data_IF_758982242481
#
_entry.id   IF_758982242481
#
_cell.length_a   1.000
_cell.length_b   1.000
_cell.length_c   1.000
_cell.angle_alpha   90.00
_cell.angle_beta   90.00
_cell.angle_gamma   90.00
#
_symmetry.space_group_name_H-M   'P 1'
#
loop_
_entity.id
_entity.type
_entity.pdbx_description
1 polymer ?
#
# COMPACT_ATOMS: atom_id res chain seq x y z
N UNK A 1 -40.52 -5.31 73.75
CA UNK A 1 -39.00 -6.24 72.97
C UNK A 1 -38.54 -5.67 71.78
N UNK A 2 -38.17 -4.69 71.63
CA UNK A 2 -37.03 -4.51 70.01
C UNK A 2 -35.58 -4.32 70.23
N UNK A 3 -35.07 -4.89 69.52
CA UNK A 3 -33.42 -5.12 69.46
C UNK A 3 -32.58 -4.06 69.32
N UNK A 4 -31.63 -3.64 69.54
CA UNK A 4 -31.54 -2.39 69.48
C UNK A 4 -30.40 -3.05 68.31
N UNK A 5 -29.84 -2.32 67.02
CA UNK A 5 -29.16 -2.46 66.29
C UNK A 5 -27.89 -1.99 66.27
N UNK A 6 -26.85 -2.75 66.41
CA UNK A 6 -25.07 -1.91 66.70
C UNK A 6 -24.66 -1.25 65.82
N UNK A 7 -23.85 -0.58 66.17
CA UNK A 7 -22.67 0.61 65.24
C UNK A 7 -21.80 -0.36 64.40
N UNK A 8 -22.05 -0.22 63.30
CA UNK A 8 -20.94 -0.60 62.36
C UNK A 8 -20.58 0.66 61.74
N UNK A 9 -19.43 1.21 62.31
CA UNK A 9 -18.80 2.96 62.17
C UNK A 9 -17.15 2.24 61.88
N UNK A 10 -16.86 0.87 61.72
CA UNK A 10 -15.50 0.70 61.45
C UNK A 10 -14.69 0.67 60.20
N UNK A 11 -16.07 0.15 59.38
CA UNK A 11 -15.10 -0.07 58.02
C UNK A 11 -15.26 1.02 56.81
N UNK A 12 -15.80 1.98 57.23
CA UNK A 12 -15.83 3.17 56.62
C UNK A 12 -14.99 4.19 56.76
N UNK A 13 -14.26 4.17 57.79
CA UNK A 13 -13.41 4.93 58.01
C UNK A 13 -11.76 4.80 57.25
N UNK A 14 -11.61 2.77 57.26
CA UNK A 14 -10.59 2.87 56.59
C UNK A 14 -10.34 2.98 54.89
N UNK A 15 -11.67 3.06 54.13
CA UNK A 15 -12.18 3.78 53.25
C UNK A 15 -11.89 4.77 52.60
N UNK A 16 -11.99 5.43 53.66
CA UNK A 16 -11.72 6.81 53.81
C UNK A 16 -10.39 7.41 53.83
N UNK A 17 -9.36 6.94 54.77
CA UNK A 17 -7.84 6.95 54.84
C UNK A 17 -7.05 6.19 53.19
N UNK A 18 -7.90 5.17 52.76
CA UNK A 18 -6.64 4.92 51.63
C UNK A 18 -7.38 5.87 50.22
N UNK A 19 -8.58 6.36 50.44
CA UNK A 19 -8.69 8.10 49.36
C UNK A 19 -8.32 8.67 49.72
N UNK A 20 -7.63 9.26 51.05
CA UNK A 20 -7.15 10.44 51.25
C UNK A 20 -5.57 10.15 50.59
N UNK A 21 -5.06 9.01 51.22
CA UNK A 21 -3.63 8.99 50.37
C UNK A 21 -3.61 8.96 49.14
N UNK A 22 -4.52 8.13 48.14
CA UNK A 22 -4.48 8.44 47.06
C UNK A 22 -4.28 9.76 46.45
N UNK A 23 -5.28 10.95 47.00
CA UNK A 23 -5.52 11.84 46.94
C UNK A 23 -3.85 12.51 47.10
N UNK A 24 -3.41 12.60 48.28
CA UNK A 24 -2.13 13.17 48.62
C UNK A 24 -0.91 12.54 47.24
N UNK A 25 -0.88 11.30 47.10
CA UNK A 25 0.11 10.72 46.67
C UNK A 25 -0.20 11.16 44.77
N UNK A 26 -1.42 11.45 44.55
CA UNK A 26 -1.79 12.49 43.12
C UNK A 26 -1.92 14.20 43.13
N UNK A 27 -1.89 14.67 44.13
CA UNK A 27 -1.47 16.00 44.30
C UNK A 27 0.22 16.45 44.53
N UNK A 28 1.02 15.14 44.88
CA UNK A 28 2.90 15.05 45.27
C UNK A 28 3.13 14.97 43.44
N UNK A 29 2.54 13.73 43.10
CA UNK A 29 3.20 13.69 41.30
C UNK A 29 2.64 14.38 40.82
N UNK A 30 1.76 15.08 40.85
CA UNK A 30 1.42 15.73 39.50
C UNK A 30 1.58 18.02 39.74
N UNK A 31 1.66 17.58 41.07
CA UNK A 31 2.22 18.86 41.68
C UNK A 31 1.04 20.27 41.30
N UNK A 32 0.06 19.44 40.95
CA UNK A 32 -0.91 20.78 41.07
C UNK A 32 -2.25 20.69 41.50
N UNK A 33 -2.66 21.93 41.77
CA UNK A 33 -3.67 22.84 42.60
C UNK A 33 -4.87 22.05 41.97
N UNK A 34 -5.74 21.58 42.70
CA UNK A 34 -6.64 21.05 43.11
C UNK A 34 -8.32 22.12 43.07
N UNK A 35 -9.31 21.72 42.55
CA UNK A 35 -10.83 22.50 42.68
C UNK A 35 -11.26 21.07 42.76
N UNK A 36 -12.27 20.50 44.12
CA UNK A 36 -13.07 19.63 44.46
C UNK A 36 -14.11 20.26 44.06
N UNK A 37 -14.84 19.26 42.90
CA UNK A 37 -16.41 19.87 42.70
C UNK A 37 -17.42 18.77 43.75
N UNK A 38 -16.83 17.52 44.24
CA UNK A 38 -17.43 16.30 44.01
C UNK A 38 -17.46 16.77 45.65
N UNK A 39 -18.61 16.21 46.99
CA UNK A 39 -18.94 16.71 47.77
C UNK A 39 -17.94 15.47 48.96
N UNK A 40 -17.33 14.26 48.16
CA UNK A 40 -16.68 13.30 49.11
C UNK A 40 -15.69 13.82 49.44
N UNK A 41 -14.79 14.35 47.80
CA UNK A 41 -13.53 14.91 47.75
C UNK A 41 -12.98 16.23 48.68
N UNK A 42 -14.72 17.13 48.94
CA UNK A 42 -14.38 18.46 49.65
C UNK A 42 -14.27 18.30 51.63
N UNK A 43 -15.05 17.06 51.46
CA UNK A 43 -14.80 16.89 52.70
C UNK A 43 -13.44 15.92 53.50
N UNK A 44 -12.90 15.15 52.17
CA UNK A 44 -11.67 14.78 52.64
C UNK A 44 -10.51 15.70 52.26
N UNK A 45 -10.64 16.53 51.42
CA UNK A 45 -9.69 17.48 51.57
C UNK A 45 -9.81 18.77 52.42
N UNK A 46 -10.97 18.85 53.40
CA UNK A 46 -11.21 19.71 54.14
C UNK A 46 -10.55 19.08 56.07
N UNK A 47 -10.79 17.75 55.64
CA UNK A 47 -9.92 17.14 56.64
C UNK A 47 -8.45 16.57 56.85
N UNK A 48 -7.77 16.57 55.60
CA UNK A 48 -6.56 16.90 55.19
C UNK A 48 -5.79 17.92 55.49
N UNK A 49 -6.60 19.33 55.26
CA UNK A 49 -5.72 20.27 55.74
C UNK A 49 -6.25 20.64 57.04
N UNK A 50 -7.18 20.30 57.64
CA UNK A 50 -7.49 19.99 59.07
C UNK A 50 -5.86 18.94 60.23
N UNK A 51 -5.53 18.37 59.19
CA UNK A 51 -4.64 17.58 59.65
C UNK A 51 -3.32 17.95 59.11
N UNK A 52 -3.24 19.48 59.02
CA UNK A 52 -1.86 20.20 58.25
C UNK A 52 -0.92 19.02 57.49
N UNK A 53 -1.69 18.34 56.24
CA UNK A 53 -0.99 17.28 55.12
C UNK A 53 -1.43 18.41 53.91
N UNK A 54 -2.12 19.35 53.57
CA UNK A 54 -2.42 19.94 52.59
C UNK A 54 -2.74 21.71 53.05
N UNK A 55 -1.61 22.10 52.32
CA UNK A 55 -2.08 23.79 52.13
C UNK A 55 -3.39 24.11 51.89
N UNK A 56 -4.09 25.12 51.77
CA UNK A 56 -5.39 25.19 51.35
C UNK A 56 -5.26 27.01 51.14
N UNK A 57 -6.08 27.29 50.38
CA UNK A 57 -5.91 29.21 49.60
C UNK A 57 -7.00 29.45 48.69
N UNK A 58 -7.19 30.49 49.44
CA UNK A 58 -8.88 31.05 48.89
C UNK A 58 -8.29 31.56 47.64
N UNK A 59 -9.21 31.22 46.59
CA UNK A 59 -8.96 31.79 45.46
C UNK A 59 -10.46 32.54 45.01
N UNK A 60 -10.70 34.04 45.49
CA UNK A 60 -12.19 34.09 45.35
C UNK A 60 -13.33 33.43 46.05
N UNK A 61 -14.07 32.48 45.43
CA UNK A 61 -15.04 32.00 45.66
C UNK A 61 -15.02 30.63 46.31
N UNK A 62 -13.61 30.12 45.91
CA UNK A 62 -13.57 28.74 45.43
C UNK A 62 -12.17 28.59 46.70
N UNK A 63 -12.12 27.39 47.20
CA UNK A 63 -10.67 26.95 47.95
C UNK A 63 -9.83 26.22 47.25
N UNK A 64 -8.21 26.15 47.39
CA UNK A 64 -7.47 25.62 46.34
C UNK A 64 -6.78 24.99 46.97
N UNK A 65 -7.06 23.69 47.36
CA UNK A 65 -5.62 22.58 47.83
C UNK A 65 -4.87 22.30 47.07
N UNK A 66 -3.68 22.21 47.66
CA UNK A 66 -2.25 21.79 47.31
C UNK A 66 -1.20 21.10 48.52
N UNK A 67 -0.48 20.02 48.05
CA UNK A 67 0.08 19.81 48.71
C UNK A 67 1.02 20.21 49.07
N UNK A 68 2.02 19.95 50.43
CA UNK A 68 2.90 20.44 51.03
C UNK A 68 3.86 20.81 50.15
N UNK A 69 4.35 21.74 49.81
CA UNK A 69 5.78 22.21 49.07
C UNK A 69 6.78 22.37 50.30
N UNK A 70 7.47 21.79 51.01
CA UNK A 70 8.40 21.80 51.63
C UNK A 70 9.90 22.70 50.77
N UNK A 71 10.47 23.76 51.01
CA UNK A 71 11.50 24.34 50.20
C UNK A 71 12.68 23.59 50.40
N UNK A 72 12.96 22.94 49.19
CA UNK A 72 13.86 22.24 49.19
C UNK A 72 14.90 23.10 50.00
N UNK A 73 15.79 21.83 51.38
CA UNK A 73 16.66 22.41 52.37
C UNK A 73 17.99 22.15 51.84
N UNK A 74 18.44 21.93 50.59
CA UNK A 74 19.37 21.88 50.16
C UNK A 74 20.03 22.38 48.60
N UNK A 75 19.11 22.76 47.40
CA UNK A 75 18.95 23.38 46.51
C UNK A 75 19.79 24.67 46.38
N UNK A 76 20.72 24.53 46.45
CA UNK A 76 22.11 25.69 46.64
C UNK A 76 21.94 26.10 44.80
N UNK A 77 22.17 27.21 44.29
CA UNK A 77 21.86 27.67 43.00
C UNK A 77 23.33 26.81 42.23
N UNK A 78 24.51 26.42 42.89
CA UNK A 78 25.36 25.54 41.90
C UNK A 78 24.44 24.22 41.62
N UNK A 79 24.13 23.91 42.35
CA UNK A 79 23.35 22.27 42.02
C UNK A 79 22.49 22.20 41.07
N UNK A 80 21.90 23.46 40.97
CA UNK A 80 20.52 23.38 39.59
C UNK A 80 21.26 23.92 38.46
N UNK A 81 22.40 24.39 38.46
CA UNK A 81 23.38 24.57 37.61
C UNK A 81 24.22 23.64 36.74
N UNK A 82 24.06 22.74 37.57
CA UNK A 82 25.00 21.64 37.45
C UNK A 82 23.97 20.36 36.70
N UNK A 83 22.74 20.64 37.49
CA UNK A 83 21.67 19.77 36.65
C UNK A 83 20.84 20.04 35.51
N UNK A 84 21.33 21.74 35.08
CA UNK A 84 20.87 22.30 33.41
C UNK A 84 22.08 21.69 32.46
N UNK A 85 23.03 21.46 33.08
CA UNK A 85 24.47 21.17 32.67
C UNK A 85 24.15 19.66 32.35
N UNK A 86 23.86 18.86 32.89
CA UNK A 86 23.34 17.27 32.72
C UNK A 86 21.84 17.41 31.68
N UNK A 87 20.96 18.29 31.96
CA UNK A 87 20.13 18.19 30.89
C UNK A 87 20.59 18.52 29.82
N UNK A 88 21.26 19.34 29.50
CA UNK A 88 21.62 19.99 28.19
C UNK A 88 22.56 18.84 27.43
N UNK A 89 23.16 18.31 27.97
CA UNK A 89 24.28 16.71 27.63
C UNK A 89 23.31 15.55 27.58
N UNK A 90 22.30 15.30 28.34
CA UNK A 90 21.53 14.41 28.03
C UNK A 90 20.03 14.72 26.88
N UNK A 91 20.18 15.75 26.42
CA UNK A 91 19.05 16.09 25.46
C UNK A 91 20.22 16.12 23.90
N UNK A 92 21.34 16.49 23.90
CA UNK A 92 22.06 16.09 23.25
C UNK A 92 22.66 14.56 22.71
N UNK A 93 22.66 14.04 23.64
CA UNK A 93 23.29 12.67 23.85
C UNK A 93 21.69 11.67 23.04
N UNK A 94 20.22 12.14 23.50
CA UNK A 94 19.33 11.43 23.03
C UNK A 94 19.11 12.28 21.23
N UNK A 95 19.32 13.46 20.94
CA UNK A 95 19.47 13.62 19.57
C UNK A 95 20.29 13.20 19.15
N UNK A 96 21.57 12.81 19.28
CA UNK A 96 22.50 12.30 18.37
C UNK A 96 22.28 10.93 18.40
N UNK A 97 22.14 9.68 19.15
CA UNK A 97 21.35 8.65 19.31
C UNK A 97 20.15 8.50 18.63
N UNK A 98 19.52 9.19 18.28
CA UNK A 98 18.16 8.91 17.31
C UNK A 98 18.43 9.52 15.60
N UNK A 99 19.49 10.34 15.36
CA UNK A 99 20.32 10.37 14.39
C UNK A 99 20.58 9.27 13.70
N UNK A 100 21.40 8.69 14.58
CA UNK A 100 22.07 7.47 15.07
C UNK A 100 21.57 6.35 14.16
N UNK A 101 20.30 6.19 15.04
CA UNK A 101 19.07 5.07 14.67
C UNK A 101 18.57 5.50 13.53
N UNK A 102 18.09 6.56 13.03
CA UNK A 102 17.43 7.13 11.72
C UNK A 102 18.72 6.44 10.91
N UNK A 103 19.73 6.85 10.80
CA UNK A 103 21.11 6.49 9.27
C UNK A 103 20.65 4.97 9.51
N UNK A 104 20.78 4.14 11.05
CA UNK A 104 21.10 2.42 10.62
C UNK A 104 19.69 1.97 10.32
N UNK A 105 18.64 2.55 10.37
CA UNK A 105 16.89 2.51 9.97
C UNK A 105 17.12 2.67 8.10
N UNK A 106 17.91 3.20 7.85
CA UNK A 106 18.02 3.78 6.45
C UNK A 106 18.69 2.62 5.67
N UNK A 107 20.11 2.49 6.50
CA UNK A 107 21.01 1.21 5.73
C UNK A 107 20.45 0.17 5.63
N UNK A 108 19.50 -0.54 6.46
CA UNK A 108 19.22 -1.90 7.22
C UNK A 108 18.00 -1.96 5.78
N UNK A 109 17.13 -0.77 5.85
CA UNK A 109 16.44 -0.95 5.03
C UNK A 109 16.60 -0.90 3.12
N UNK A 110 18.07 -0.34 2.86
CA UNK A 110 18.38 -0.56 1.84
C UNK A 110 19.30 -1.93 1.24
N UNK A 111 19.79 -2.38 2.92
CA UNK A 111 20.49 -4.01 2.55
C UNK A 111 19.13 -4.80 2.56
N UNK A 112 17.93 -4.61 3.14
CA UNK A 112 16.94 -5.46 2.76
C UNK A 112 16.41 -4.96 1.71
N UNK A 113 16.49 -4.27 0.99
CA UNK A 113 15.74 -4.41 -0.47
C UNK A 113 16.58 -5.13 -1.46
N UNK A 114 17.90 -5.81 -0.93
CA UNK A 114 18.78 -6.04 -1.60
C UNK A 114 18.02 -7.76 -1.89
N UNK A 115 18.01 -8.38 -2.85
CA UNK A 115 17.47 -9.59 -2.96
C UNK A 115 18.72 -10.24 -2.79
N UNK A 116 18.84 -11.61 -1.63
CA UNK A 116 19.14 -12.27 -1.04
C UNK A 116 20.42 -12.78 -2.13
N UNK A 117 22.09 -13.39 -2.30
CA UNK A 117 22.53 -13.58 -3.38
C UNK A 117 22.56 -15.08 -3.79
N UNK A 118 22.11 -15.90 -2.81
CA UNK A 118 21.58 -16.50 -3.14
C UNK A 118 19.98 -17.10 -3.63
N UNK A 119 19.24 -16.37 -3.48
CA UNK A 119 17.75 -16.23 -4.54
C UNK A 119 18.33 -15.34 -5.74
N UNK A 120 19.14 -14.62 -6.06
CA UNK A 120 19.50 -13.98 -7.01
C UNK A 120 20.50 -15.10 -7.88
N UNK A 121 21.06 -15.99 -7.78
CA UNK A 121 21.83 -16.88 -8.04
C UNK A 121 20.47 -17.83 -8.86
N UNK A 122 19.79 -18.16 -7.90
CA UNK A 122 18.50 -19.63 -8.78
C UNK A 122 17.71 -18.42 -9.60
N UNK A 123 17.76 -17.33 -9.57
CA UNK A 123 16.76 -16.36 -10.24
C UNK A 123 17.57 -16.62 -11.60
N UNK A 124 19.21 -16.47 -11.67
CA UNK A 124 19.69 -16.19 -12.76
C UNK A 124 19.77 -17.43 -13.51
N UNK A 125 19.94 -18.42 -12.99
CA UNK A 125 20.02 -20.10 -13.08
C UNK A 125 18.38 -20.37 -14.00
N UNK A 126 17.37 -19.46 -13.36
CA UNK A 126 16.26 -19.90 -14.27
C UNK A 126 16.27 -18.95 -15.21
N UNK A 127 16.36 -17.84 -15.22
CA UNK A 127 16.71 -16.89 -16.94
C UNK A 127 17.50 -17.45 -17.22
N UNK A 128 18.56 -18.19 -17.77
CA UNK A 128 19.61 -18.97 -18.67
C UNK A 128 18.64 -20.02 -18.87
N UNK A 129 17.86 -20.38 -18.43
CA UNK A 129 17.32 -22.03 -18.97
C UNK A 129 16.19 -21.62 -20.00
N UNK A 130 15.41 -20.31 -19.29
CA UNK A 130 14.30 -19.78 -20.06
C UNK A 130 15.05 -19.25 -21.78
N UNK A 131 15.99 -18.40 -21.59
CA UNK A 131 16.67 -17.85 -22.54
C UNK A 131 17.10 -19.26 -23.60
N UNK A 132 17.82 -20.58 -23.12
CA UNK A 132 18.42 -21.43 -23.94
C UNK A 132 17.37 -22.27 -24.52
N UNK A 133 16.20 -22.02 -23.49
CA UNK A 133 14.59 -22.76 -24.13
C UNK A 133 14.11 -21.83 -25.15
N UNK A 134 14.21 -20.88 -25.56
CA UNK A 134 13.56 -19.49 -26.16
C UNK A 134 14.50 -19.58 -27.39
N UNK A 135 15.86 -20.03 -27.31
CA UNK A 135 17.07 -20.14 -28.49
C UNK A 135 16.89 -20.82 -28.97
N UNK A 136 16.15 -22.18 -28.33
CA UNK A 136 15.69 -23.45 -28.80
C UNK A 136 14.62 -23.49 -29.71
N UNK A 137 13.63 -23.01 -29.19
CA UNK A 137 12.94 -22.65 -30.21
C UNK A 137 12.86 -21.72 -31.15
N UNK A 138 13.98 -20.69 -30.93
CA UNK A 138 13.96 -19.70 -32.33
C UNK A 138 15.03 -20.66 -33.57
N UNK A 139 15.93 -21.09 -32.90
CA UNK A 139 16.94 -22.14 -33.92
C UNK A 139 16.45 -22.34 -34.98
N UNK A 140 15.21 -23.71 -34.97
CA UNK A 140 14.87 -24.12 -36.50
C UNK A 140 13.77 -23.15 -37.39
N UNK A 141 13.24 -21.81 -36.12
CA UNK A 141 12.81 -20.57 -37.52
C UNK A 141 13.66 -20.19 -37.99
N UNK A 142 15.06 -19.62 -37.71
CA UNK A 142 16.08 -18.77 -38.27
C UNK A 142 16.83 -19.79 -39.03
N UNK A 143 17.04 -21.28 -38.81
CA UNK A 143 17.79 -22.35 -39.88
C UNK A 143 17.01 -22.42 -41.15
N UNK A 144 15.58 -21.83 -41.53
CA UNK A 144 14.71 -22.11 -42.36
C UNK A 144 14.54 -23.59 -42.27
N UNK A 145 14.53 -24.21 -41.52
CA UNK A 145 13.86 -25.56 -41.42
C UNK A 145 12.48 -25.68 -41.26
N UNK A 146 12.00 -25.02 -40.34
CA UNK A 146 10.82 -24.48 -40.59
C UNK A 146 10.41 -23.61 -41.77
N UNK A 147 9.48 -24.56 -43.03
CA UNK A 147 9.13 -23.54 -44.17
C UNK A 147 8.11 -21.97 -43.91
N UNK A 148 7.74 -21.73 -42.77
CA UNK A 148 6.90 -20.85 -42.94
C UNK A 148 8.08 -19.55 -42.12
N UNK A 149 9.02 -18.83 -43.19
CA UNK A 149 9.35 -17.46 -43.64
C UNK A 149 8.59 -16.74 -42.48
N UNK A 150 9.21 -16.23 -41.66
CA UNK A 150 8.84 -15.14 -40.58
C UNK A 150 8.91 -13.97 -41.35
N UNK A 151 7.89 -13.69 -41.68
CA UNK A 151 7.44 -12.18 -42.74
C UNK A 151 7.27 -11.21 -41.98
N UNK A 152 7.66 -9.83 -42.16
CA UNK A 152 7.23 -8.59 -41.08
C UNK A 152 5.40 -8.56 -41.46
N UNK A 153 4.51 -7.98 -40.70
CA UNK A 153 3.91 -7.88 -40.86
C UNK A 153 3.45 -6.57 -42.03
N UNK A 154 4.67 -6.27 -42.26
CA UNK A 154 4.06 -4.69 -43.59
C UNK A 154 4.65 -5.75 -44.92
N UNK A 155 5.02 -6.95 -44.91
CA UNK A 155 5.36 -7.58 -45.81
C UNK A 155 3.83 -8.41 -46.39
N UNK A 156 3.48 -9.44 -45.11
CA UNK A 156 2.28 -9.76 -45.27
C UNK A 156 0.93 -8.85 -45.85
N UNK A 157 1.12 -7.41 -44.71
CA UNK A 157 -0.11 -7.09 -45.28
C UNK A 157 0.09 -6.36 -47.28
N UNK A 158 1.38 -5.98 -47.70
CA UNK A 158 1.33 -5.63 -48.81
C UNK A 158 1.10 -6.86 -49.32
N UNK A 159 1.73 -8.46 -49.36
CA UNK A 159 0.90 -8.83 -50.28
C UNK A 159 -0.13 -9.48 -49.98
N UNK A 160 -1.06 -9.33 -48.84
CA UNK A 160 -2.67 -9.47 -48.97
C UNK A 160 -3.08 -8.17 -49.82
N UNK A 161 -2.44 -7.38 -49.97
CA UNK A 161 -3.28 -6.20 -50.69
C UNK A 161 -2.80 -6.24 -52.27
N UNK A 162 -1.86 -7.07 -52.82
CA UNK A 162 -1.71 -7.24 -53.68
C UNK A 162 -2.77 -8.73 -54.27
N UNK A 163 -2.80 -9.70 -53.33
CA UNK A 163 -3.64 -10.55 -53.55
C UNK A 163 -5.18 -9.87 -53.72
N UNK A 164 -5.53 -9.36 -53.10
CA UNK A 164 -7.13 -8.95 -52.98
C UNK A 164 -7.63 -8.14 -53.97
N UNK A 165 -6.64 -7.16 -54.63
CA UNK A 165 -6.50 -6.58 -56.00
C UNK A 165 -6.81 -7.49 -57.10
N UNK A 166 -5.71 -7.96 -57.42
CA UNK A 166 -5.31 -9.24 -58.20
C UNK A 166 -6.75 -10.23 -58.23
N UNK A 167 -7.03 -11.13 -57.44
CA UNK A 167 -8.42 -11.56 -57.13
C UNK A 167 -9.63 -10.95 -57.58
N UNK A 168 -9.60 -9.90 -57.24
CA UNK A 168 -10.66 -8.65 -57.34
C UNK A 168 -10.52 -8.28 -59.22
N UNK A 169 -9.51 -8.19 -59.44
CA UNK A 169 -9.72 -8.54 -61.33
C UNK A 169 -9.40 -9.19 -61.70
N UNK A 170 -8.98 -10.34 -61.49
CA UNK A 170 -9.85 -11.64 -61.68
C UNK A 170 -11.51 -12.25 -61.72
N UNK A 171 -11.75 -12.14 -60.75
CA UNK A 171 -13.40 -12.15 -60.74
C UNK A 171 -14.21 -11.19 -61.76
N UNK A 172 -13.47 -10.08 -61.95
CA UNK A 172 -14.22 -8.84 -62.64
C UNK A 172 -14.06 -8.97 -64.08
N UNK A 173 -13.07 -9.70 -64.08
CA UNK A 173 -12.41 -10.65 -65.86
C UNK A 173 -13.72 -11.66 -66.45
N UNK A 174 -13.62 -12.35 -65.29
CA UNK A 174 -14.78 -13.80 -65.27
C UNK A 174 -15.80 -13.53 -65.37
N UNK A 175 -16.60 -12.02 -64.06
CA UNK A 175 -17.92 -11.85 -64.71
C UNK A 175 -18.07 -11.07 -66.10
N UNK A 176 -17.56 -10.38 -66.67
CA UNK A 176 -17.26 -9.71 -68.12
C UNK A 176 -17.42 -10.91 -69.28
N UNK A 177 -16.58 -11.70 -68.63
CA UNK A 177 -16.28 -12.86 -70.08
C UNK A 177 -17.51 -13.41 -70.05
N UNK A 178 -18.15 -13.89 -68.82
CA UNK A 178 -19.58 -14.92 -68.82
C UNK A 178 -20.56 -13.69 -69.38
N UNK A 179 -20.54 -13.07 -68.94
CA UNK A 179 -21.69 -12.09 -69.42
C UNK A 179 -21.64 -11.34 -71.12
N UNK A 180 -20.62 -11.38 -71.72
CA UNK A 180 -20.28 -10.93 -73.15
C UNK A 180 -20.38 -12.68 -73.69
N UNK A 181 -20.17 -13.65 -73.24
CA UNK A 181 -20.20 -15.07 -73.41
C UNK A 181 -21.61 -15.37 -73.53
N UNK A 182 -22.38 -15.50 -72.37
CA UNK A 182 -23.98 -15.21 -72.67
C UNK A 182 -24.68 -14.74 -73.77
N UNK A 183 -24.45 -13.79 -73.91
CA UNK A 183 -24.84 -12.81 -74.68
C UNK A 183 -24.68 -12.98 -75.88
N UNK A 184 -23.49 -13.19 -76.60
CA UNK A 184 -23.27 -14.04 -78.03
C UNK A 184 -23.44 -14.90 -78.09
N UNK A 185 -24.00 -16.10 -77.24
CA UNK A 185 -24.38 -17.50 -77.56
C UNK A 185 -26.04 -17.52 -77.58
N UNK A 186 -26.69 -16.47 -77.11
CA UNK A 186 -28.10 -16.42 -77.04
C UNK A 186 -28.59 -15.83 -78.54
N UNK A 187 -28.06 -14.69 -79.16
CA UNK A 187 -27.92 -14.99 -80.49
C UNK A 187 -27.55 -16.03 -81.74
N UNK A 188 -27.01 -16.73 -81.62
CA UNK A 188 -27.04 -17.88 -82.74
C UNK A 188 -27.92 -18.67 -83.18
N UNK A 189 -27.61 -18.98 -84.52
CA UNK A 189 -28.64 -19.34 -85.07
C UNK A 189 -28.94 -20.83 -84.70
N UNK A 190 -30.39 -21.78 -85.08
CA UNK A 190 -30.69 -22.85 -84.82
C UNK A 190 -29.45 -23.79 -85.62
N UNK A 191 -28.28 -24.62 -85.16
CA UNK A 191 -27.39 -25.68 -85.73
C UNK A 191 -26.42 -25.24 -85.44
N UNK A 192 -25.85 -24.09 -84.62
CA UNK A 192 -24.69 -23.89 -84.03
C UNK A 192 -24.55 -24.75 -83.06
N UNK A 193 -23.20 -25.04 -83.02
CA UNK A 193 -22.22 -26.48 -82.24
C UNK A 193 -23.09 -25.83 -80.67
N UNK A 194 -23.41 -26.84 -79.67
CA UNK A 194 -23.16 -26.49 -77.79
C UNK A 194 -22.56 -25.89 -77.85
N UNK A 195 -22.60 -24.78 -77.20
CA UNK A 195 -22.09 -23.99 -76.63
C UNK A 195 -20.94 -24.12 -75.96
N UNK A 196 -20.51 -25.17 -75.11
CA UNK A 196 -19.52 -25.84 -74.69
C UNK A 196 -18.10 -25.94 -76.05
N UNK A 197 -18.73 -26.42 -76.65
CA UNK A 197 -18.09 -26.61 -78.03
C UNK A 197 -17.56 -25.63 -79.07
N UNK A 198 -18.22 -24.86 -78.57
CA UNK A 198 -17.59 -23.70 -79.47
C UNK A 198 -16.62 -22.57 -78.48
N UNK A 199 -16.72 -23.10 -76.82
CA UNK A 199 -15.74 -22.62 -76.52
C UNK A 199 -14.04 -23.04 -76.58
N UNK A 200 -14.16 -24.17 -76.16
CA UNK A 200 -13.28 -24.72 -76.70
C UNK A 200 -12.48 -24.70 -77.79
N UNK A 201 -13.48 -24.50 -79.00
CA UNK A 201 -12.83 -23.93 -80.57
C UNK A 201 -12.69 -22.39 -80.83
N UNK A 202 -12.72 -21.95 -79.83
CA UNK A 202 -12.03 -20.56 -79.46
C UNK A 202 -10.92 -20.67 -78.71
N UNK A 203 -10.28 -21.66 -78.37
CA UNK A 203 -9.12 -21.43 -77.44
C UNK A 203 -9.21 -20.94 -76.30
N UNK A 204 -10.85 -21.05 -75.74
CA UNK A 204 -10.90 -20.75 -74.36
C UNK A 204 -10.74 -21.62 -73.21
N UNK A 205 -10.17 -21.52 -72.08
CA UNK A 205 -10.04 -22.86 -70.89
C UNK A 205 -10.26 -22.55 -69.64
N UNK A 206 -10.98 -22.91 -69.05
CA UNK A 206 -11.73 -22.64 -67.83
C UNK A 206 -13.16 -22.84 -67.63
N UNK A 207 -13.64 -23.16 -66.62
CA UNK A 207 -15.15 -23.32 -66.45
C UNK A 207 -15.74 -21.64 -66.14
N UNK A 208 -16.97 -21.40 -67.06
CA UNK A 208 -17.77 -19.84 -67.42
C UNK A 208 -18.41 -19.81 -65.96
#
# INVERSE_FOLDING_TARGET
>A
MAPRKEKSDKESKEKGEDGATMILEYLRDRHHCQFAQQAYTVKALKEMHERKEIEARVAGKQIVYHALQDGPSDSTPAQLSALDSELTNLRAQIASTKQYEKALRAELAALSARVPTDELREIVCRLDREKEEVLGRLAPLRDGRVATRVLSVEEQERVDGEWRMWKGRAVGRKRICREVWERCSEVLPEGIKKSEELWETLGLEGRL
#
